data_IF_047144863367
#
_entry.id   IF_047144863367
#
_cell.length_a   1.000
_cell.length_b   1.000
_cell.length_c   1.000
_cell.angle_alpha   90.00
_cell.angle_beta   90.00
_cell.angle_gamma   90.00
#
_symmetry.space_group_name_H-M   'P 1'
#
loop_
_entity.id
_entity.type
_entity.pdbx_description
1 polymer ?
#
# COMPACT_ATOMS: atom_id res chain seq x y z
N UNK A 1 -23.24 5.63 -45.12
CA UNK A 1 -23.02 6.09 -44.14
C UNK A 1 -23.69 5.45 -42.90
N UNK A 2 -23.72 4.19 -42.46
CA UNK A 2 -24.72 3.40 -41.50
C UNK A 2 -23.35 2.84 -41.19
N UNK A 3 -22.36 2.53 -41.45
CA UNK A 3 -21.13 1.71 -40.33
C UNK A 3 -20.92 2.16 -39.35
N UNK A 4 -21.10 3.90 -38.88
CA UNK A 4 -20.93 4.35 -37.77
C UNK A 4 -22.12 4.36 -36.86
N UNK A 5 -23.04 3.81 -36.70
CA UNK A 5 -23.98 3.26 -35.75
C UNK A 5 -24.36 1.57 -35.14
N UNK A 6 -23.88 1.12 -36.42
CA UNK A 6 -23.47 -0.64 -36.06
C UNK A 6 -22.23 -0.79 -35.21
N UNK A 7 -20.54 -0.23 -35.42
CA UNK A 7 -19.50 0.10 -34.56
C UNK A 7 -20.04 0.56 -33.07
N UNK A 8 -20.78 1.47 -33.06
CA UNK A 8 -21.48 2.23 -31.59
C UNK A 8 -22.17 1.15 -30.77
N UNK A 9 -22.89 0.15 -31.83
CA UNK A 9 -23.65 -0.52 -31.02
C UNK A 9 -23.09 -1.52 -30.64
N UNK A 10 -21.81 -2.38 -31.07
CA UNK A 10 -21.36 -3.20 -30.58
C UNK A 10 -20.21 -2.84 -29.65
N UNK A 11 -19.93 -1.40 -29.85
CA UNK A 11 -18.67 -0.93 -28.58
C UNK A 11 -19.45 -1.11 -27.34
N UNK A 12 -21.03 -0.20 -27.52
CA UNK A 12 -21.98 -0.92 -26.07
C UNK A 12 -22.20 -1.32 -25.68
N UNK A 13 -22.44 -2.95 -26.46
CA UNK A 13 -22.51 -4.36 -25.84
C UNK A 13 -22.05 -4.82 -25.25
N UNK A 14 -20.36 -4.55 -26.05
CA UNK A 14 -18.75 -5.18 -25.07
C UNK A 14 -18.48 -4.50 -24.08
N UNK A 15 -19.10 -3.04 -23.92
CA UNK A 15 -18.34 -2.56 -22.59
C UNK A 15 -19.75 -3.03 -21.32
N UNK A 16 -21.05 -3.04 -21.63
CA UNK A 16 -22.08 -3.91 -20.75
C UNK A 16 -21.75 -5.25 -20.62
N UNK A 17 -21.01 -6.01 -21.47
CA UNK A 17 -20.59 -7.47 -21.08
C UNK A 17 -18.99 -7.16 -20.22
N UNK A 18 -18.08 -6.24 -20.59
CA UNK A 18 -17.13 -5.99 -19.54
C UNK A 18 -17.61 -5.82 -18.44
N UNK A 19 -18.20 -4.61 -18.02
CA UNK A 19 -18.97 -4.45 -16.87
C UNK A 19 -19.41 -5.68 -15.88
N UNK A 20 -19.91 -6.65 -16.51
CA UNK A 20 -20.46 -7.89 -16.41
C UNK A 20 -19.72 -8.67 -15.37
N UNK A 21 -18.41 -9.10 -16.42
CA UNK A 21 -17.54 -9.90 -16.05
C UNK A 21 -16.74 -9.25 -15.15
N UNK A 22 -16.33 -7.61 -14.65
CA UNK A 22 -15.35 -7.02 -13.73
C UNK A 22 -15.33 -7.70 -12.90
N UNK A 23 -16.50 -8.13 -11.94
CA UNK A 23 -16.46 -8.70 -10.61
C UNK A 23 -15.97 -10.20 -10.63
N UNK A 24 -15.74 -10.60 -11.75
CA UNK A 24 -15.30 -12.54 -12.15
C UNK A 24 -13.67 -11.80 -12.56
N UNK A 25 -13.42 -11.37 -13.69
CA UNK A 25 -12.33 -10.75 -13.71
C UNK A 25 -10.82 -10.63 -12.51
N UNK A 26 -11.59 -9.72 -11.88
CA UNK A 26 -11.17 -9.24 -10.26
C UNK A 26 -10.38 -10.50 -9.37
N UNK A 27 -11.75 -11.59 -9.22
CA UNK A 27 -11.34 -12.51 -8.22
C UNK A 27 -10.25 -13.54 -9.45
N UNK A 28 -10.89 -13.76 -10.46
CA UNK A 28 -9.37 -14.44 -11.10
C UNK A 28 -8.36 -14.68 -11.39
N UNK A 29 -7.92 -12.56 -11.29
CA UNK A 29 -6.74 -12.10 -11.82
C UNK A 29 -6.11 -12.25 -10.13
N UNK A 30 -7.01 -12.21 -8.87
CA UNK A 30 -6.51 -12.03 -7.77
C UNK A 30 -5.73 -13.36 -7.25
N UNK A 31 -6.03 -14.11 -7.79
CA UNK A 31 -5.17 -15.64 -7.52
C UNK A 31 -4.33 -16.31 -8.81
N UNK A 32 -4.06 -15.40 -10.16
CA UNK A 32 -3.43 -15.63 -10.68
C UNK A 32 -1.87 -14.77 -10.41
N UNK A 33 -0.56 -15.78 -10.71
CA UNK A 33 0.91 -15.33 -10.84
C UNK A 33 1.29 -15.54 -12.39
N UNK A 34 2.02 -14.80 -12.36
CA UNK A 34 3.52 -14.11 -12.65
C UNK A 34 4.51 -15.80 -13.27
N UNK A 35 4.39 -16.26 -14.43
CA UNK A 35 5.90 -17.49 -14.18
C UNK A 35 7.46 -16.61 -14.61
N UNK A 36 8.21 -16.19 -13.82
CA UNK A 36 9.28 -15.95 -14.45
C UNK A 36 10.03 -17.08 -14.32
N UNK A 37 10.19 -17.76 -15.18
CA UNK A 37 11.73 -19.08 -15.92
C UNK A 37 12.70 -18.28 -15.17
N UNK A 38 12.79 -19.12 -14.24
CA UNK A 38 14.26 -19.29 -13.50
C UNK A 38 15.15 -20.11 -14.53
N UNK A 39 16.22 -19.48 -14.83
CA UNK A 39 17.06 -20.26 -16.00
C UNK A 39 18.11 -21.42 -14.80
N UNK A 40 17.96 -22.38 -14.72
CA UNK A 40 18.79 -23.40 -14.83
C UNK A 40 19.89 -23.12 -15.05
N UNK A 41 20.91 -23.13 -14.45
CA UNK A 41 22.26 -22.56 -14.26
C UNK A 41 23.56 -23.53 -14.95
N UNK A 42 23.35 -24.46 -15.18
CA UNK A 42 23.33 -26.15 -16.09
C UNK A 42 23.50 -26.12 -17.90
N UNK A 43 23.61 -24.59 -18.13
CA UNK A 43 23.38 -24.80 -19.87
C UNK A 43 24.79 -24.32 -19.93
N UNK A 44 25.89 -25.64 -21.09
CA UNK A 44 27.09 -24.57 -21.74
C UNK A 44 27.06 -23.13 -22.27
N UNK A 45 27.63 -22.35 -22.39
CA UNK A 45 27.56 -21.29 -22.50
C UNK A 45 27.73 -21.11 -24.49
N UNK A 46 26.72 -21.07 -24.64
CA UNK A 46 26.32 -20.77 -26.28
C UNK A 46 25.09 -20.38 -26.51
N UNK A 47 25.28 -19.26 -27.07
CA UNK A 47 24.34 -18.54 -27.93
C UNK A 47 23.31 -17.48 -27.40
N UNK A 48 24.08 -16.03 -28.19
CA UNK A 48 23.73 -14.97 -28.05
C UNK A 48 22.08 -14.34 -28.20
N UNK A 49 21.63 -15.59 -29.20
CA UNK A 49 20.01 -15.48 -29.48
C UNK A 49 19.38 -16.53 -28.90
N UNK A 50 19.69 -17.42 -27.48
CA UNK A 50 18.96 -17.45 -26.87
C UNK A 50 18.69 -16.48 -25.76
N UNK A 51 19.40 -15.38 -25.44
CA UNK A 51 19.62 -14.60 -24.37
C UNK A 51 18.43 -13.47 -24.36
N UNK A 52 18.71 -13.12 -25.69
CA UNK A 52 17.40 -12.17 -26.37
C UNK A 52 16.23 -12.62 -26.39
N UNK A 53 15.82 -13.65 -27.21
CA UNK A 53 14.30 -14.54 -26.95
C UNK A 53 14.11 -14.54 -25.15
N UNK A 54 14.94 -15.03 -24.58
CA UNK A 54 14.89 -14.98 -23.01
C UNK A 54 14.31 -13.47 -22.38
N UNK A 55 15.11 -13.04 -22.54
CA UNK A 55 14.89 -11.22 -22.06
C UNK A 55 13.31 -10.82 -22.80
N UNK A 56 13.65 -10.89 -24.10
CA UNK A 56 12.21 -10.73 -24.43
C UNK A 56 10.72 -11.64 -23.90
N UNK A 57 11.01 -12.80 -23.54
CA UNK A 57 10.02 -13.19 -22.83
C UNK A 57 9.79 -12.80 -21.45
N UNK A 58 10.88 -12.32 -20.45
CA UNK A 58 10.85 -11.88 -19.28
C UNK A 58 10.04 -10.73 -19.47
N UNK A 59 10.70 -9.76 -20.15
CA UNK A 59 9.35 -8.61 -20.97
C UNK A 59 8.36 -8.96 -21.29
N UNK A 60 7.60 -9.62 -21.68
CA UNK A 60 6.69 -10.17 -22.57
C UNK A 60 5.76 -10.45 -20.34
N UNK A 61 6.25 -10.99 -20.14
CA UNK A 61 5.87 -11.48 -18.60
C UNK A 61 5.62 -10.53 -18.04
N UNK A 62 6.66 -9.53 -17.89
CA UNK A 62 6.53 -8.15 -16.90
C UNK A 62 5.52 -7.19 -17.41
N UNK A 63 5.59 -7.48 -18.66
CA UNK A 63 4.38 -6.40 -18.88
C UNK A 63 2.75 -6.94 -19.12
N UNK A 64 2.92 -8.30 -18.93
CA UNK A 64 1.54 -8.30 -18.93
C UNK A 64 1.08 -8.89 -17.24
N UNK A 65 2.41 -8.95 -16.15
CA UNK A 65 2.25 -8.25 -14.88
C UNK A 65 1.75 -7.20 -14.13
N UNK A 66 2.55 -6.60 -15.27
CA UNK A 66 1.64 -5.01 -14.81
C UNK A 66 0.55 -4.27 -15.55
N UNK A 67 -0.12 -5.03 -16.76
CA UNK A 67 -1.08 -4.86 -17.40
C UNK A 67 -2.00 -5.57 -16.43
N UNK A 68 -1.85 -6.50 -15.77
CA UNK A 68 -3.03 -6.73 -14.48
C UNK A 68 -3.14 -6.31 -13.25
N UNK A 69 -1.99 -5.83 -13.10
CA UNK A 69 -1.95 -5.25 -12.00
C UNK A 69 -2.71 -4.02 -11.73
N UNK A 70 -2.33 -3.27 -13.16
CA UNK A 70 -2.92 -1.76 -13.46
C UNK A 70 -4.71 -1.63 -13.69
N UNK A 71 -5.25 -3.62 -14.27
CA UNK A 71 -6.69 -3.90 -14.47
C UNK A 71 -7.08 -3.72 -13.29
N UNK A 72 -6.47 -4.49 -12.00
CA UNK A 72 -6.81 -5.15 -10.69
C UNK A 72 -7.36 -3.78 -10.05
N UNK A 73 -6.31 -2.49 -9.83
CA UNK A 73 -6.06 -1.49 -9.10
C UNK A 73 -7.17 -0.61 -9.42
N UNK A 74 -7.31 -0.22 -10.83
CA UNK A 74 -8.07 0.36 -11.50
C UNK A 74 -9.69 -0.13 -11.17
N UNK A 75 -10.05 -1.64 -11.32
CA UNK A 75 -11.61 -1.71 -11.16
C UNK A 75 -11.73 -1.42 -9.18
N UNK A 76 -10.81 -1.78 -8.27
CA UNK A 76 -10.96 -1.63 -7.01
C UNK A 76 -11.57 -0.12 -6.70
N UNK A 77 -10.46 0.72 -7.47
CA UNK A 77 -10.85 2.44 -7.30
C UNK A 77 -11.91 2.49 -8.11
N UNK A 78 -12.79 2.01 -8.58
CA UNK A 78 -14.47 2.70 -8.93
C UNK A 78 -15.29 1.67 -8.08
N UNK A 79 -15.04 0.97 -6.85
CA UNK A 79 -16.30 0.06 -6.24
C UNK A 79 -16.04 0.50 -5.19
N UNK A 80 -17.19 0.55 -4.31
CA UNK A 80 -17.57 0.62 -2.50
C UNK A 80 -16.44 -0.28 -1.97
N UNK A 81 -15.56 -0.01 -1.07
CA UNK A 81 -14.30 -0.59 -0.28
C UNK A 81 -15.12 -2.07 0.17
N UNK A 82 -14.48 -3.14 -0.61
CA UNK A 82 -14.90 -4.38 -0.10
C UNK A 82 -13.31 -4.86 0.96
N UNK A 83 -13.74 -4.93 2.07
CA UNK A 83 -12.47 -4.76 2.86
C UNK A 83 -11.62 -6.03 2.62
N UNK A 84 -12.64 -7.49 1.97
CA UNK A 84 -11.90 -9.07 1.62
C UNK A 84 -11.18 -8.82 0.43
N UNK A 85 -11.43 -7.90 -0.61
CA UNK A 85 -10.63 -7.98 -1.80
C UNK A 85 -9.94 -7.11 -1.70
N UNK A 86 -9.59 -6.21 -0.76
CA UNK A 86 -8.34 -5.11 -0.53
C UNK A 86 -7.74 -6.14 0.12
N UNK A 87 -7.97 -7.03 0.97
CA UNK A 87 -7.10 -7.39 2.04
C UNK A 87 -6.43 -8.58 0.77
N UNK A 88 -7.56 -9.37 -0.02
CA UNK A 88 -6.50 -10.58 -0.98
C UNK A 88 -5.75 -9.32 -2.28
N UNK A 89 -6.28 -8.43 -2.49
CA UNK A 89 -4.87 -7.80 -3.25
C UNK A 89 -4.11 -7.48 -2.92
N UNK A 90 -3.69 -6.99 -1.52
CA UNK A 90 -2.46 -6.71 -1.24
C UNK A 90 -1.61 -7.91 -1.02
N UNK A 91 -2.51 -8.89 -0.33
CA UNK A 91 -1.70 -9.96 0.20
C UNK A 91 -0.73 -10.93 -1.54
N UNK A 92 -2.11 -10.65 -2.58
CA UNK A 92 -1.51 -10.70 -4.16
C UNK A 92 -0.10 -10.18 -4.76
N UNK A 93 -0.28 -8.97 -3.99
CA UNK A 93 0.61 -8.03 -4.89
C UNK A 93 1.66 -7.99 -3.46
N UNK A 94 2.16 -8.43 -2.42
CA UNK A 94 3.24 -8.93 -1.79
C UNK A 94 3.45 -10.08 -2.28
N UNK A 95 2.98 -10.75 -2.15
CA UNK A 95 3.42 -12.38 -2.32
C UNK A 95 3.82 -12.57 -4.06
N UNK A 96 2.96 -12.30 -4.81
CA UNK A 96 3.37 -12.35 -6.25
C UNK A 96 3.64 -11.39 -7.17
N UNK A 97 3.87 -10.16 -7.04
CA UNK A 97 3.68 -9.01 -7.82
C UNK A 97 5.71 -8.46 -7.02
N UNK A 98 5.15 -7.67 -6.09
CA UNK A 98 6.08 -6.94 -5.55
C UNK A 98 7.65 -7.74 -5.44
N UNK A 99 7.97 -8.94 -5.24
CA UNK A 99 9.23 -9.77 -5.71
C UNK A 99 9.45 -9.44 -6.75
N UNK A 100 9.30 -9.29 -7.34
CA UNK A 100 9.67 -8.83 -9.28
C UNK A 100 9.97 -7.73 -9.65
N UNK A 101 11.20 -7.48 -9.35
CA UNK A 101 11.77 -5.84 -9.48
C UNK A 101 11.03 -5.08 -10.93
N UNK A 102 11.65 -6.19 -11.61
CA UNK A 102 11.03 -5.39 -13.00
C UNK A 102 9.48 -4.89 -13.11
N UNK A 103 8.32 -5.69 -12.70
CA UNK A 103 7.24 -5.30 -12.79
C UNK A 103 6.64 -3.90 -11.60
N UNK A 104 8.11 -4.30 -10.11
CA UNK A 104 7.54 -3.22 -9.34
C UNK A 104 8.31 -1.54 -10.34
N UNK A 105 8.94 -1.72 -11.17
CA UNK A 105 9.78 -0.53 -11.76
C UNK A 105 8.68 0.14 -12.68
N UNK A 106 7.98 -1.02 -13.13
CA UNK A 106 6.70 -0.70 -14.01
C UNK A 106 5.17 -0.06 -13.25
N UNK A 107 5.63 -0.52 -12.24
CA UNK A 107 3.93 0.09 -11.59
C UNK A 107 4.69 1.38 -10.79
N UNK A 108 5.87 2.00 -10.16
CA UNK A 108 6.14 2.92 -10.40
C UNK A 108 6.48 3.93 -11.20
N UNK A 109 6.94 3.59 -12.53
CA UNK A 109 6.70 4.50 -13.17
C UNK A 109 5.58 5.03 -14.02
N UNK A 110 4.33 4.64 -13.64
CA UNK A 110 3.09 4.91 -13.88
C UNK A 110 2.34 5.88 -12.83
N UNK A 111 2.50 7.11 -13.09
CA UNK A 111 2.14 8.19 -11.92
C UNK A 111 0.50 8.32 -11.73
N UNK A 112 0.02 7.30 -12.95
CA UNK A 112 -1.49 7.59 -12.95
C UNK A 112 -1.97 6.01 -11.97
N UNK A 113 -1.10 5.02 -11.87
CA UNK A 113 -1.01 3.73 -11.50
C UNK A 113 -0.90 4.25 -9.82
N UNK A 114 0.09 5.35 -9.51
CA UNK A 114 0.71 5.36 -8.56
C UNK A 114 -0.44 6.51 -7.45
N UNK A 115 -1.25 7.11 -8.39
CA UNK A 115 -2.53 7.52 -7.94
C UNK A 115 -3.51 7.02 -7.73
N UNK A 116 -4.53 5.77 -8.40
CA UNK A 116 -5.50 5.14 -7.88
C UNK A 116 -5.15 4.57 -6.46
N UNK A 117 -3.38 4.20 -6.69
CA UNK A 117 -3.21 3.14 -5.43
C UNK A 117 -3.30 3.61 -4.60
N UNK A 118 -2.99 5.02 -4.36
CA UNK A 118 -3.06 6.57 -3.26
C UNK A 118 -3.92 6.99 -2.80
N UNK A 119 -5.18 7.00 -3.84
CA UNK A 119 -6.55 6.64 -3.61
C UNK A 119 -7.11 5.47 -2.94
N UNK A 120 -7.29 4.49 -3.26
CA UNK A 120 -7.56 2.94 -2.44
C UNK A 120 -6.67 3.19 -0.77
N UNK A 121 -5.83 3.44 -1.21
CA UNK A 121 -5.16 3.88 0.21
C UNK A 121 -5.68 4.56 1.21
N UNK A 122 -5.72 5.67 0.47
CA UNK A 122 -6.67 7.08 1.45
C UNK A 122 -8.21 6.84 1.69
N UNK A 123 -8.97 5.86 0.95
CA UNK A 123 -9.93 5.56 1.14
C UNK A 123 -10.33 4.47 2.39
N UNK A 124 -9.29 3.61 2.39
CA UNK A 124 -8.86 2.67 3.15
C UNK A 124 -8.68 3.36 4.65
N UNK A 125 -7.95 4.29 4.84
CA UNK A 125 -7.49 4.80 5.79
C UNK A 125 -8.56 5.87 6.23
N UNK A 126 -9.39 5.94 5.48
CA UNK A 126 -10.79 7.32 5.91
C UNK A 126 -12.04 6.51 6.25
N UNK A 127 -12.33 4.92 5.88
CA UNK A 127 -13.36 4.31 6.33
C UNK A 127 -13.87 3.72 7.54
N UNK A 128 -13.04 4.80 8.61
CA UNK A 128 -14.30 4.95 9.92
C UNK A 128 -14.58 3.66 10.51
N UNK A 129 -14.50 2.50 9.96
CA UNK A 129 -14.23 1.62 11.32
C UNK A 129 -13.35 0.69 11.75
N UNK A 130 -12.88 0.69 12.94
CA UNK A 130 -11.79 -0.19 13.08
C UNK A 130 -12.22 -1.73 13.25
N UNK A 131 -12.78 -2.44 12.16
CA UNK A 131 -13.27 -3.89 12.74
C UNK A 131 -11.40 -4.22 12.33
N UNK A 132 -11.13 -5.50 13.27
CA UNK A 132 -10.12 -6.37 13.21
C UNK A 132 -9.76 -6.36 11.39
N UNK A 133 -10.62 -7.08 10.71
CA UNK A 133 -10.31 -6.91 9.23
C UNK A 133 -9.85 -5.92 8.36
N UNK A 134 -10.38 -4.46 9.08
CA UNK A 134 -10.04 -3.31 8.73
C UNK A 134 -8.71 -3.06 9.00
N UNK A 135 -8.35 -3.72 10.51
CA UNK A 135 -6.63 -3.16 10.86
C UNK A 135 -5.90 -4.26 9.89
N UNK A 136 -6.35 -5.19 9.76
CA UNK A 136 -5.22 -6.52 9.09
C UNK A 136 -4.88 -5.84 7.48
N UNK A 137 -6.04 -5.35 6.95
CA UNK A 137 -5.97 -4.59 5.69
C UNK A 137 -4.75 -3.42 5.53
N UNK A 138 -5.57 -2.68 6.60
CA UNK A 138 -4.63 -1.51 6.91
C UNK A 138 -2.96 -1.69 7.00
N UNK A 139 -2.73 -2.40 7.99
CA UNK A 139 -1.36 -3.03 8.37
C UNK A 139 -0.63 -3.66 7.01
N UNK A 140 -1.44 -4.73 6.77
CA UNK A 140 -0.73 -5.07 5.59
C UNK A 140 -0.59 -4.11 3.97
N UNK A 141 -1.78 -3.17 3.76
CA UNK A 141 -1.20 -2.03 2.79
C UNK A 141 -0.24 -1.56 3.30
N UNK A 142 -0.12 -0.67 4.69
CA UNK A 142 1.31 -0.08 5.39
C UNK A 142 2.60 -0.49 4.73
N UNK A 143 2.31 -1.90 4.87
CA UNK A 143 3.44 -2.63 4.59
C UNK A 143 3.77 -3.19 2.85
N UNK A 144 2.74 -2.90 2.04
CA UNK A 144 3.10 -2.99 0.82
C UNK A 144 3.82 -1.81 0.39
N UNK A 145 3.33 -0.17 1.16
CA UNK A 145 3.14 1.09 0.44
C UNK A 145 4.85 0.83 1.35
N UNK A 146 5.65 0.36 2.42
CA UNK A 146 6.73 0.58 2.45
C UNK A 146 7.31 0.07 1.76
N UNK A 147 7.29 -1.76 1.13
CA UNK A 147 7.94 -1.52 -0.01
C UNK A 147 7.87 -1.20 -1.26
N UNK A 148 7.23 -0.18 -1.50
CA UNK A 148 7.11 0.34 -3.01
C UNK A 148 8.20 1.44 -2.60
N UNK A 149 7.56 2.35 -1.56
CA UNK A 149 8.46 3.46 -1.39
C UNK A 149 9.97 2.96 -1.04
N UNK A 150 10.36 1.64 -0.76
CA UNK A 150 11.87 1.59 -0.62
C UNK A 150 12.28 1.30 -2.09
N UNK A 151 11.15 0.50 -3.23
CA UNK A 151 11.74 0.91 -4.01
C UNK A 151 12.10 1.68 -5.25
N UNK A 152 11.36 2.68 -4.56
CA UNK A 152 11.92 4.11 -4.76
C UNK A 152 12.86 5.04 -4.38
N UNK A 153 13.90 4.11 -3.81
CA UNK A 153 14.89 4.50 -2.88
C UNK A 153 14.61 5.38 -1.72
N UNK A 154 13.27 5.03 -0.98
CA UNK A 154 13.60 6.12 0.22
C UNK A 154 14.02 5.94 1.38
N UNK A 155 15.04 4.49 0.81
CA UNK A 155 15.70 3.92 2.48
C UNK A 155 16.75 5.43 2.87
N UNK A 156 17.04 6.04 2.10
CA UNK A 156 18.04 7.16 2.29
C UNK A 156 17.55 8.31 3.42
N UNK A 157 16.42 7.95 3.44
CA UNK A 157 15.75 9.36 4.55
C UNK A 157 15.99 8.41 5.70
N UNK A 158 16.22 9.04 6.89
CA UNK A 158 16.54 8.95 8.24
C UNK A 158 16.02 8.29 8.85
N UNK A 159 14.55 8.07 9.07
CA UNK A 159 13.54 7.88 9.27
C UNK A 159 13.18 6.56 9.11
N UNK A 160 13.08 6.23 7.63
CA UNK A 160 12.51 5.23 7.12
C UNK A 160 12.53 3.79 7.81
N UNK A 161 14.23 3.30 8.25
CA UNK A 161 14.02 1.92 8.63
C UNK A 161 13.70 1.85 10.36
N UNK A 162 13.24 2.95 11.37
CA UNK A 162 12.88 3.26 12.18
C UNK A 162 10.82 2.76 11.69
N UNK A 163 10.54 3.44 11.11
CA UNK A 163 9.13 3.17 11.00
C UNK A 163 8.77 1.91 10.63
N UNK A 164 9.64 1.43 9.68
CA UNK A 164 9.94 0.30 9.06
C UNK A 164 9.31 -0.80 9.65
N UNK A 165 10.27 -0.49 11.07
CA UNK A 165 10.57 -1.26 12.01
C UNK A 165 9.00 -1.31 12.84
N UNK A 166 8.57 -0.14 12.82
CA UNK A 166 7.28 -0.30 13.86
C UNK A 166 6.16 -0.81 13.37
N UNK A 167 5.94 -0.42 11.70
CA UNK A 167 4.96 -1.08 10.74
C UNK A 167 5.38 -2.90 11.24
N UNK A 168 6.45 -3.44 10.88
CA UNK A 168 6.84 -4.78 11.45
C UNK A 168 5.73 -5.08 12.86
N UNK A 169 6.62 -4.44 13.81
CA UNK A 169 6.03 -5.02 15.23
C UNK A 169 4.45 -4.74 15.19
N UNK A 170 3.77 -3.93 14.57
CA UNK A 170 2.48 -3.75 15.05
C UNK A 170 1.60 -4.72 14.86
N UNK A 171 2.47 -5.61 13.89
CA UNK A 171 1.67 -7.47 13.81
C UNK A 171 1.81 -7.93 15.31
N UNK A 172 2.60 -7.60 15.79
CA UNK A 172 2.88 -8.73 17.60
C UNK A 172 2.27 -7.62 18.54
N UNK A 173 1.55 -6.49 18.89
CA UNK A 173 1.18 -5.87 19.43
C UNK A 173 0.27 -6.29 20.61
N UNK A 174 0.23 -6.34 21.21
CA UNK A 174 -0.50 -7.03 22.33
C UNK A 174 -2.29 -5.98 22.53
N UNK A 175 -1.43 -5.12 22.81
CA UNK A 175 -2.44 -3.71 23.21
C UNK A 175 -3.34 -3.38 21.65
N UNK A 176 -4.45 -3.35 21.51
CA UNK A 176 -5.06 -2.51 20.37
C UNK A 176 -4.89 -1.35 20.43
N UNK A 177 -4.77 -0.63 21.38
CA UNK A 177 -4.34 0.66 21.21
C UNK A 177 -3.12 1.41 20.68
N UNK A 178 -2.00 0.64 21.21
CA UNK A 178 -0.55 0.72 20.80
C UNK A 178 -0.37 0.17 19.73
N UNK A 179 -1.36 -0.85 19.00
CA UNK A 179 -1.50 -1.32 17.59
C UNK A 179 -1.69 -0.51 16.38
N UNK A 180 -2.78 0.39 17.05
CA UNK A 180 -3.57 0.90 16.36
C UNK A 180 -3.01 2.48 16.14
N UNK A 181 -2.37 2.85 17.47
CA UNK A 181 -1.27 3.90 16.97
C UNK A 181 -0.49 3.86 16.23
N UNK A 182 0.46 2.78 16.51
CA UNK A 182 1.92 2.50 14.99
C UNK A 182 1.17 2.45 13.87
N UNK A 183 0.14 1.78 13.54
CA UNK A 183 -0.09 1.60 12.22
C UNK A 183 -0.95 3.02 11.63
N UNK A 184 -1.60 3.78 12.52
CA UNK A 184 -1.88 5.21 11.83
C UNK A 184 -1.09 6.26 12.04
N UNK A 185 0.56 5.97 12.70
CA UNK A 185 1.18 6.71 12.38
C UNK A 185 2.53 6.16 11.24
N UNK A 186 2.30 5.54 10.80
CA UNK A 186 2.94 4.53 9.96
C UNK A 186 2.32 5.41 8.34
N UNK A 187 1.01 4.92 8.64
CA UNK A 187 0.04 5.47 7.46
C UNK A 187 0.18 7.28 7.12
N UNK A 188 0.53 7.90 8.16
CA UNK A 188 0.84 9.26 8.16
C UNK A 188 2.13 9.36 7.57
N UNK A 189 3.04 8.77 7.98
CA UNK A 189 4.59 8.63 7.69
C UNK A 189 4.15 8.61 5.71
N UNK A 190 3.82 7.84 5.20
CA UNK A 190 3.25 6.61 4.05
C UNK A 190 2.66 7.85 3.15
N UNK A 191 1.57 8.64 3.56
CA UNK A 191 0.86 9.82 3.25
C UNK A 191 1.99 10.99 2.91
N UNK A 192 2.86 10.88 3.77
CA UNK A 192 3.92 12.25 3.58
C UNK A 192 4.51 12.00 2.30
N UNK A 193 5.48 10.48 2.35
CA UNK A 193 6.33 10.48 1.23
C UNK A 193 5.92 9.84 0.04
N UNK A 194 4.74 9.21 0.12
CA UNK A 194 4.13 9.25 -1.43
C UNK A 194 4.19 9.95 -2.18
N UNK A 195 3.22 10.84 -1.46
CA UNK A 195 3.34 12.29 -1.92
C UNK A 195 4.50 13.37 -2.59
N UNK A 196 5.85 12.34 -2.02
CA UNK A 196 6.89 13.21 -2.55
C UNK A 196 6.92 14.66 -2.05
N UNK A 197 6.25 14.68 -0.64
CA UNK A 197 7.09 15.46 0.23
C UNK A 197 8.32 15.17 1.12
N UNK A 198 9.26 15.49 0.29
CA UNK A 198 10.74 15.11 0.14
C UNK A 198 11.36 15.30 2.05
N UNK A 199 10.21 16.03 2.49
CA UNK A 199 10.32 16.74 3.81
C UNK A 199 9.76 16.15 4.77
N UNK A 200 10.60 14.72 5.18
CA UNK A 200 9.76 13.70 6.26
C UNK A 200 10.59 14.50 7.92
N UNK A 201 10.98 16.09 7.72
CA UNK A 201 11.08 17.05 8.67
C UNK A 201 9.37 17.21 8.90
N UNK A 202 8.21 17.32 8.22
CA UNK A 202 7.10 17.40 8.38
C UNK A 202 6.05 16.56 9.68
N UNK A 203 6.74 15.07 8.95
CA UNK A 203 6.40 14.39 9.82
C UNK A 203 6.89 14.34 11.41
N UNK A 204 8.10 14.75 11.48
CA UNK A 204 9.26 14.28 12.77
C UNK A 204 8.17 16.21 13.38
N UNK A 205 7.97 17.02 12.95
CA UNK A 205 7.53 18.27 13.44
C UNK A 205 6.05 18.18 14.29
N UNK A 206 5.33 16.95 13.55
CA UNK A 206 3.72 16.48 13.59
C UNK A 206 4.09 15.77 15.18
N UNK A 207 5.07 14.57 15.26
CA UNK A 207 5.35 13.55 16.11
C UNK A 207 6.34 14.63 17.29
N UNK A 208 7.24 15.72 16.89
CA UNK A 208 7.28 16.46 18.60
C UNK A 208 6.43 17.56 19.04
N UNK A 209 5.90 18.24 18.11
CA UNK A 209 4.39 18.86 17.92
C UNK A 209 3.57 18.28 18.84
N UNK A 210 3.69 16.71 18.84
CA UNK A 210 2.72 15.80 19.95
C UNK A 210 3.30 15.62 21.17
N UNK A 211 4.26 15.14 21.27
CA UNK A 211 5.02 15.46 22.20
C UNK A 211 5.19 16.47 23.29
N UNK A 212 5.17 17.47 22.93
CA UNK A 212 5.69 19.00 23.46
C UNK A 212 4.25 19.17 23.55
N UNK A 213 2.57 19.23 23.27
CA UNK A 213 1.56 19.32 23.49
C UNK A 213 0.85 18.55 24.68
N UNK A 214 1.82 17.45 25.24
CA UNK A 214 1.48 16.60 26.51
C UNK A 214 2.29 16.88 27.65
N UNK A 215 3.50 18.00 27.15
CA UNK A 215 4.30 18.53 28.34
C UNK A 215 3.56 19.55 29.04
N UNK A 216 2.79 20.42 27.97
CA UNK A 216 2.47 21.33 28.18
C UNK A 216 0.61 21.29 29.07
N UNK A 217 0.15 20.22 28.98
CA UNK A 217 -1.09 19.52 29.55
C UNK A 217 -0.74 18.80 30.59
N UNK A 218 -0.53 19.24 31.75
CA UNK A 218 -0.27 18.39 32.88
C UNK A 218 -1.75 19.29 33.96
N UNK A 219 -2.92 19.06 33.52
CA UNK A 219 -3.90 19.62 34.23
C UNK A 219 -5.47 19.84 33.63
N UNK A 220 -6.56 18.64 33.99
CA UNK A 220 -7.53 19.72 34.13
C UNK A 220 -8.88 18.59 33.69
N UNK A 221 -8.82 17.96 32.76
CA UNK A 221 -10.20 17.24 31.67
C UNK A 221 -10.35 15.87 32.72
N UNK A 222 -11.31 15.96 33.30
CA UNK A 222 -11.99 14.09 33.77
C UNK A 222 -13.37 13.84 32.79
N UNK A 223 -12.47 13.80 32.02
CA UNK A 223 -14.25 12.94 30.41
C UNK A 223 -14.44 11.83 31.61
N UNK A 224 -16.11 12.17 31.65
CA UNK A 224 -16.69 11.51 32.49
C UNK A 224 -16.91 10.10 31.71
N UNK A 225 -17.34 10.83 29.86
CA UNK A 225 -18.47 9.97 29.31
C UNK A 225 -17.30 8.19 28.98
N UNK A 226 -18.42 7.02 28.46
CA UNK A 226 -17.24 6.31 27.95
C UNK A 226 -16.56 6.06 26.52
N UNK A 227 -17.18 6.96 25.73
CA UNK A 227 -16.74 7.48 24.18
C UNK A 227 -15.53 8.49 24.67
N UNK A 228 -15.31 9.75 25.58
CA UNK A 228 -14.62 10.26 26.18
C UNK A 228 -13.25 9.33 26.65
N UNK A 229 -13.38 8.72 27.29
CA UNK A 229 -12.39 7.61 27.84
C UNK A 229 -11.47 6.75 26.91
N UNK A 230 -12.43 6.36 25.67
CA UNK A 230 -11.83 5.57 25.21
C UNK A 230 -10.97 6.46 24.11
N UNK A 231 -11.60 7.27 23.78
CA UNK A 231 -10.93 8.38 22.54
C UNK A 231 -9.60 9.05 23.65
N UNK A 232 -9.43 9.51 24.76
CA UNK A 232 -8.39 9.64 25.62
C UNK A 232 -7.18 8.36 25.89
N UNK A 233 -7.62 7.34 25.77
CA UNK A 233 -6.76 6.13 25.67
C UNK A 233 -6.00 5.84 24.31
N UNK A 234 -7.06 6.60 23.51
CA UNK A 234 -6.17 6.10 21.97
C UNK A 234 -5.22 7.67 22.13
N UNK A 235 -5.30 8.38 22.74
CA UNK A 235 -4.40 9.64 22.47
C UNK A 235 -3.66 9.70 23.03
N UNK A 236 -3.45 8.76 24.20
CA UNK A 236 -2.60 8.57 25.41
C UNK A 236 -1.30 7.12 24.43
N UNK A 237 -1.96 6.65 23.74
CA UNK A 237 -1.40 5.64 22.98
C UNK A 237 -0.53 6.08 22.18
N UNK A 238 -1.32 7.11 21.54
CA UNK A 238 -0.18 7.60 19.60
C UNK A 238 1.09 8.44 20.63
N UNK A 239 0.52 9.30 21.69
CA UNK A 239 1.67 10.04 22.71
C UNK A 239 2.91 9.30 23.14
N UNK A 240 2.69 7.94 23.45
CA UNK A 240 3.68 7.38 23.80
C UNK A 240 4.24 6.94 22.16
N UNK A 241 3.50 6.37 21.38
CA UNK A 241 4.44 6.10 20.10
C UNK A 241 5.27 7.24 19.56
N UNK A 242 5.07 8.22 19.62
CA UNK A 242 5.71 9.10 19.24
C UNK A 242 7.02 10.10 20.07
N UNK A 243 6.36 9.10 21.42
CA UNK A 243 7.64 9.80 22.48
C UNK A 243 8.77 8.38 22.24
N UNK A 244 7.91 7.21 21.32
CA UNK A 244 9.28 6.04 21.10
C UNK A 244 10.04 6.34 20.09
N UNK A 245 9.39 7.45 19.04
CA UNK A 245 10.02 7.33 17.57
C UNK A 245 11.10 8.52 17.90
N UNK A 246 10.67 9.40 18.52
CA UNK A 246 11.34 10.54 19.20
C UNK A 246 12.44 10.09 20.11
N UNK A 247 12.48 9.31 20.78
CA UNK A 247 13.75 8.92 21.55
C UNK A 247 14.45 7.85 20.78
N UNK A 248 13.95 7.19 19.55
CA UNK A 248 15.13 6.33 18.60
C UNK A 248 15.54 7.13 18.17
N UNK A 249 15.03 8.75 17.16
CA UNK A 249 15.16 9.61 16.06
C UNK A 249 16.46 10.88 16.68
N UNK A 250 16.54 10.67 18.09
CA UNK A 250 17.52 11.38 18.99
C UNK A 250 18.83 10.48 18.97
N UNK A 251 18.90 9.32 18.89
CA UNK A 251 19.68 9.05 19.17
C UNK A 251 20.72 8.35 18.15
N UNK A 252 19.91 8.77 16.97
CA UNK A 252 21.24 8.77 15.36
C UNK A 252 21.09 9.69 14.94
#
# INVERSE_FOLDING_TARGET
>A
MNVDLEDKVDEQKDDTLLETCKEHLEIIFLYWEPTFQSVSTNLPARQDGIKESQEETVGLVCTTAYVVVKWVLKCMATHTINWQNVFEMLQWLKTKILPHGAVTDEILRDCGLKSVLFKIYNQVNNAGCMKTLNFAALHLFNTVMIQLLEAQGTQQHRFHETLKELCQRAANVEDDKKKAALVFLVSVYIGDMWLLAQDTEKFMIHVRAVCEATNEKSAGRKEKSPKGKRQKQSEEAIVIVCKEISAVTLLQ
#
